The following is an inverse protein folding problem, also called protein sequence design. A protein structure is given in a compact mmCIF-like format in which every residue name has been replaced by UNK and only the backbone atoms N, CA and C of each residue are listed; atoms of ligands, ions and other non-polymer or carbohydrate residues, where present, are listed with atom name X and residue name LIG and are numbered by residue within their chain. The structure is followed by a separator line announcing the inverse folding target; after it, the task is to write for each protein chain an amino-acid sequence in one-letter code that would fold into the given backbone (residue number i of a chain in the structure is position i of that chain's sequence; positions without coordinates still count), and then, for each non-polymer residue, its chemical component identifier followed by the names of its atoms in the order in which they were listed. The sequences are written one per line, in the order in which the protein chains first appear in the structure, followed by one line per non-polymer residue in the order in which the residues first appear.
data_IF_709975676248
#
_entry.id   IF_709975676248
#
_cell.length_a   1.000
_cell.length_b   1.000
_cell.length_c   1.000
_cell.angle_alpha   90.00
_cell.angle_beta   90.00
_cell.angle_gamma   90.00
#
_symmetry.space_group_name_H-M   'P 1'
#
loop_
_entity.id
_entity.type
_entity.pdbx_description
1 polymer ?
#
# COMPACT_ATOMS: atom_id res chain seq x y z
N UNK A 1 -6.69 -9.14 -6.61
CA UNK A 1 -6.19 -8.15 -6.77
C UNK A 1 -6.13 -6.94 -8.08
N UNK A 2 -6.10 -5.60 -7.65
CA UNK A 2 -6.53 -4.78 -9.38
C UNK A 2 -4.94 -4.63 -9.80
N UNK A 3 -5.14 -4.68 -11.21
CA UNK A 3 -4.29 -3.97 -12.03
C UNK A 3 -3.54 -2.98 -11.17
N UNK A 4 -4.34 -2.12 -10.78
CA UNK A 4 -3.51 -0.70 -10.85
C UNK A 4 -3.71 -0.42 -9.44
N UNK A 5 -2.87 -0.34 -8.55
CA UNK A 5 -2.93 0.72 -6.85
C UNK A 5 -2.52 1.76 -7.02
N UNK A 6 -3.77 2.72 -6.26
CA UNK A 6 -3.43 3.90 -5.96
C UNK A 6 -3.02 4.33 -4.37
N UNK A 7 -2.18 4.96 -4.10
CA UNK A 7 -2.30 5.95 -2.53
C UNK A 7 -3.20 7.33 -2.47
N UNK A 8 -4.02 7.32 -1.85
CA UNK A 8 -4.50 8.18 -1.80
C UNK A 8 -4.22 8.77 -0.68
N UNK A 9 -3.62 10.30 -0.34
CA UNK A 9 -3.72 10.72 0.83
C UNK A 9 -3.94 12.26 0.98
N UNK A 10 -4.42 12.96 2.07
CA UNK A 10 -4.50 14.33 2.23
C UNK A 10 -3.43 14.98 2.95
N UNK A 11 -3.33 16.03 1.87
CA UNK A 11 -1.56 16.76 2.67
C UNK A 11 -2.39 17.91 3.42
N UNK A 12 -2.10 18.82 4.38
CA UNK A 12 -2.67 20.37 4.64
C UNK A 12 -1.67 20.86 4.67
N UNK A 13 -1.56 21.91 3.96
CA UNK A 13 -0.33 23.29 3.84
C UNK A 13 -1.32 24.27 4.08
N UNK A 14 -0.54 25.46 4.96
CA UNK A 14 -1.14 26.53 4.97
C UNK A 14 -2.99 26.73 4.83
N UNK A 15 -3.27 26.19 6.10
CA UNK A 15 -4.65 26.05 6.16
C UNK A 15 -5.34 25.02 4.99
N UNK A 16 -4.84 24.93 3.83
CA UNK A 16 -5.48 24.40 2.80
C UNK A 16 -5.72 22.64 2.35
N UNK A 17 -6.56 21.72 2.81
CA UNK A 17 -6.17 20.69 2.54
C UNK A 17 -6.12 20.06 0.64
N UNK A 18 -5.11 19.43 0.51
CA UNK A 18 -5.16 18.91 -0.71
C UNK A 18 -5.21 17.38 -0.57
N UNK A 19 -6.04 16.67 -1.62
CA UNK A 19 -5.86 15.22 -2.20
C UNK A 19 -4.73 15.02 -2.87
N UNK A 20 -3.81 14.36 -2.62
CA UNK A 20 -2.50 14.13 -3.69
C UNK A 20 -2.79 12.03 -3.53
N UNK A 21 -3.04 12.02 -5.04
CA UNK A 21 -3.25 10.53 -5.58
C UNK A 21 -1.92 9.94 -6.46
N UNK A 22 -1.14 9.41 -6.10
CA UNK A 22 0.13 8.39 -6.73
C UNK A 22 -0.08 6.88 -6.70
N UNK A 23 0.77 6.62 -8.25
CA UNK A 23 0.33 5.26 -8.39
C UNK A 23 1.39 4.57 -7.95
N UNK A 24 1.23 3.12 -7.03
CA UNK A 24 1.97 2.84 -6.32
C UNK A 24 2.78 1.33 -7.29
N UNK A 25 3.99 1.44 -7.13
CA UNK A 25 4.90 0.70 -7.46
C UNK A 25 4.65 -0.78 -6.74
N UNK A 26 5.15 -1.50 -7.04
CA UNK A 26 5.53 -3.45 -6.08
C UNK A 26 5.96 -2.95 -4.76
N UNK A 27 6.98 -2.12 -4.99
CA UNK A 27 7.39 -1.65 -3.26
C UNK A 27 6.22 -0.89 -2.12
N UNK A 28 5.58 0.11 -3.05
CA UNK A 28 4.56 1.07 -2.85
C UNK A 28 3.36 0.30 -2.07
N UNK A 29 3.05 -0.88 -3.23
CA UNK A 29 2.08 -1.45 -2.49
C UNK A 29 2.22 -2.97 -1.65
N UNK A 30 3.30 -3.61 -1.57
CA UNK A 30 4.07 -4.01 -0.17
C UNK A 30 3.75 -2.97 1.06
N UNK A 31 4.40 -2.10 1.12
CA UNK A 31 4.07 -1.31 2.09
C UNK A 31 2.64 -1.02 2.79
N UNK A 32 2.22 -0.45 1.56
CA UNK A 32 0.90 -0.04 1.80
C UNK A 32 -0.44 -1.34 2.36
N UNK A 33 0.01 -2.07 1.88
CA UNK A 33 -0.76 -3.80 2.23
C UNK A 33 -0.17 -3.55 3.79
N UNK A 34 1.10 -3.71 3.98
CA UNK A 34 1.34 -3.76 5.40
C UNK A 34 1.10 -2.64 6.19
N UNK A 35 0.57 -1.68 6.11
CA UNK A 35 0.36 -0.22 6.56
C UNK A 35 -1.37 -0.68 7.03
N UNK A 36 -1.70 -1.17 6.26
CA UNK A 36 -2.90 -1.58 6.25
C UNK A 36 -3.53 -2.80 7.49
N UNK A 37 -2.52 -4.05 7.15
CA UNK A 37 -2.33 -4.84 8.19
C UNK A 37 -2.03 -4.71 9.25
N UNK A 38 -0.75 -4.13 9.95
CA UNK A 38 -0.20 -3.64 10.70
C UNK A 38 -0.75 -2.43 11.38
N UNK A 39 -1.71 -1.39 10.64
CA UNK A 39 -2.03 0.00 11.28
C UNK A 39 -1.16 0.78 12.03
N UNK A 40 -1.01 0.69 12.92
CA UNK A 40 -0.03 2.02 13.74
C UNK A 40 1.26 1.26 13.53
N UNK A 41 1.65 -0.30 13.49
CA UNK A 41 2.63 -0.38 13.56
C UNK A 41 2.91 -1.35 12.39
N UNK A 42 4.16 -0.73 11.45
CA UNK A 42 4.89 -2.10 10.46
C UNK A 42 5.92 -2.43 11.50
N UNK A 43 6.24 -3.96 10.82
CA UNK A 43 7.05 -4.75 11.58
C UNK A 43 7.38 -5.44 10.27
N UNK A 44 8.55 -6.99 10.19
CA UNK A 44 9.12 -7.15 9.47
C UNK A 44 8.23 -8.28 9.08
N UNK A 45 7.38 -8.79 10.33
CA UNK A 45 6.71 -9.94 9.73
C UNK A 45 4.95 -9.33 9.43
N UNK A 46 4.64 -8.04 9.62
CA UNK A 46 3.20 -7.59 8.55
C UNK A 46 3.70 -7.29 7.17
N UNK A 47 5.19 -6.46 7.33
CA UNK A 47 6.05 -6.67 5.78
C UNK A 47 6.26 -7.79 4.84
N UNK A 48 6.81 -8.88 5.56
CA UNK A 48 6.77 -10.13 4.81
C UNK A 48 5.01 -11.05 4.56
N UNK A 49 4.41 -10.61 5.46
CA UNK A 49 3.25 -10.73 5.13
C UNK A 49 2.22 -10.26 3.77
N UNK A 50 2.65 -9.38 3.92
CA UNK A 50 2.37 -8.27 2.77
C UNK A 50 2.98 -8.47 1.30
N UNK A 51 3.77 -9.30 1.36
CA UNK A 51 4.79 -10.02 0.42
C UNK A 51 4.33 -11.28 0.22
N UNK A 52 3.74 -11.85 1.03
CA UNK A 52 2.83 -13.41 0.53
C UNK A 52 2.05 -12.61 0.07
N UNK A 53 1.27 -12.26 0.34
CA UNK A 53 -0.43 -11.58 -0.16
C UNK A 53 -0.06 -11.84 -1.82
N UNK A 54 1.04 -10.60 -1.95
CA UNK A 54 0.84 -9.88 -3.52
C UNK A 54 1.72 -11.50 -4.25
N UNK A 55 2.35 -11.89 -3.95
CA UNK A 55 2.71 -12.94 -4.98
C UNK A 55 2.07 -14.52 -4.97
N UNK A 56 1.18 -14.53 -3.76
CA UNK A 56 -0.03 -15.15 -4.33
C UNK A 56 -1.16 -14.77 -5.31
N UNK A 57 -1.55 -13.61 -5.14
CA UNK A 57 -2.47 -12.60 -6.20
C UNK A 57 -1.82 -12.97 -7.50
N UNK A 58 -0.45 -12.84 -7.77
CA UNK A 58 -0.04 -12.80 -8.78
C UNK A 58 -0.17 -14.41 -9.18
N UNK A 59 0.46 -15.17 -8.54
CA UNK A 59 0.21 -16.69 -8.88
C UNK A 59 -1.28 -17.01 -9.26
N UNK A 60 -2.69 -16.07 -8.91
CA UNK A 60 -4.08 -16.40 -8.71
C UNK A 60 -4.22 -15.66 -9.82
N UNK A 61 -3.48 -14.58 -11.08
CA UNK A 61 -3.41 -14.27 -11.81
C UNK A 61 -2.97 -14.91 -13.07
N UNK A 62 -2.44 -15.98 -13.26
CA UNK A 62 -1.61 -16.61 -14.01
C UNK A 62 -2.67 -17.77 -14.30
#
# INVERSE_FOLDING_TARGET
MADNNYYIDKVTEDGNTKTVVKKLDEKGKRDEIARIIGGASITDITLKHAEEMLVKAREFKK
#
